data_IF_932157210359
#
_entry.id   IF_932157210359
#
_cell.length_a   1.000
_cell.length_b   1.000
_cell.length_c   1.000
_cell.angle_alpha   90.00
_cell.angle_beta   90.00
_cell.angle_gamma   90.00
#
_symmetry.space_group_name_H-M   'P 1'
#
loop_
_entity.id
_entity.type
_entity.pdbx_description
1 polymer ?
#
# COMPACT_ATOMS: atom_id res chain seq x y z
N UNK A 1 -21.08 -2.44 24.74
CA UNK A 1 -21.35 -1.14 24.11
C UNK A 1 -20.39 -0.60 23.42
N UNK A 2 -20.43 -0.68 21.75
CA UNK A 2 -18.78 -0.57 21.08
C UNK A 2 -17.97 0.44 21.14
N UNK A 3 -17.00 0.05 21.83
CA UNK A 3 -16.66 1.56 21.85
C UNK A 3 -16.30 2.61 20.59
N UNK A 4 -17.11 3.48 20.88
CA UNK A 4 -16.53 4.87 19.73
C UNK A 4 -16.13 6.13 20.30
N UNK A 5 -15.29 6.08 18.94
CA UNK A 5 -14.15 7.16 19.17
C UNK A 5 -14.30 8.16 18.61
N UNK A 6 -14.55 9.44 17.97
CA UNK A 6 -14.54 9.94 16.81
C UNK A 6 -13.07 9.98 16.13
N UNK A 7 -13.07 11.01 15.13
CA UNK A 7 -11.95 11.24 14.29
C UNK A 7 -10.91 11.31 14.86
N UNK A 8 -11.12 12.86 15.35
CA UNK A 8 -9.92 13.14 16.20
C UNK A 8 -9.89 13.21 17.20
N UNK A 9 -10.44 12.18 18.04
CA UNK A 9 -10.06 11.51 19.76
C UNK A 9 -9.23 10.46 19.17
N UNK A 10 -9.12 9.53 17.95
CA UNK A 10 -8.31 8.71 17.03
C UNK A 10 -6.77 9.57 16.77
N UNK A 11 -7.08 10.21 16.40
CA UNK A 11 -5.48 11.67 15.87
C UNK A 11 -4.99 12.14 17.14
N UNK A 12 -5.97 12.61 18.08
CA UNK A 12 -5.35 12.28 19.34
C UNK A 12 -4.51 11.22 20.40
N UNK A 13 -5.14 9.70 19.94
CA UNK A 13 -4.37 9.10 21.02
C UNK A 13 -3.37 8.39 20.13
N UNK A 14 -3.31 8.35 18.76
CA UNK A 14 -2.11 8.15 18.17
C UNK A 14 -0.76 9.00 17.70
N UNK A 15 -1.14 10.43 18.13
CA UNK A 15 -0.35 11.28 17.51
C UNK A 15 0.77 11.17 18.59
N UNK A 16 1.44 10.93 19.91
CA UNK A 16 2.52 10.71 20.63
C UNK A 16 2.73 9.62 20.38
N UNK A 17 2.60 8.37 19.26
CA UNK A 17 3.28 7.54 18.72
C UNK A 17 3.70 7.66 16.95
N UNK A 18 3.47 8.38 16.05
CA UNK A 18 3.11 8.68 15.07
C UNK A 18 4.39 8.36 14.36
N UNK A 19 5.85 9.27 15.29
CA UNK A 19 7.13 8.81 14.93
C UNK A 19 7.70 7.68 15.22
N UNK A 20 7.45 7.14 15.99
CA UNK A 20 8.14 5.79 16.75
C UNK A 20 7.20 4.65 15.36
N UNK A 21 5.99 4.58 15.43
CA UNK A 21 5.32 3.40 14.25
C UNK A 21 6.01 4.42 12.81
N UNK A 22 6.07 5.38 12.09
CA UNK A 22 7.29 6.13 11.15
C UNK A 22 8.32 5.28 11.12
N UNK A 23 8.93 5.25 12.18
CA UNK A 23 10.56 4.72 12.38
C UNK A 23 10.86 3.73 11.99
N UNK A 24 9.71 2.61 12.66
CA UNK A 24 9.81 1.22 13.02
C UNK A 24 9.19 0.54 11.46
N UNK A 25 8.33 1.15 10.70
CA UNK A 25 7.95 0.94 9.09
C UNK A 25 8.99 1.16 8.11
N UNK A 26 9.66 2.31 8.40
CA UNK A 26 10.88 2.52 7.27
C UNK A 26 11.99 1.86 7.70
N UNK A 27 12.20 1.42 8.74
CA UNK A 27 12.94 0.24 9.39
C UNK A 27 13.06 -1.22 8.61
N UNK A 28 11.74 -1.26 8.46
CA UNK A 28 11.34 -2.60 8.11
C UNK A 28 11.29 -2.57 6.90
N UNK A 29 11.49 -1.81 5.96
CA UNK A 29 11.74 -1.74 4.27
C UNK A 29 13.01 -1.29 4.06
N UNK A 30 13.75 -0.64 4.73
CA UNK A 30 15.50 -0.62 5.01
C UNK A 30 16.11 -1.89 4.68
N UNK A 31 15.51 -3.10 6.02
CA UNK A 31 15.73 -4.33 6.00
C UNK A 31 14.95 -5.39 4.79
N UNK A 32 14.19 -4.92 4.39
CA UNK A 32 13.79 -5.35 2.66
C UNK A 32 14.99 -4.86 1.83
N UNK A 33 15.52 -4.16 1.73
CA UNK A 33 16.25 -3.39 0.43
C UNK A 33 17.96 -4.12 0.65
N UNK A 34 18.00 -4.47 2.19
CA UNK A 34 19.46 -5.12 2.36
C UNK A 34 19.01 -6.23 1.90
N UNK A 35 17.80 -7.15 1.67
CA UNK A 35 18.15 -8.98 1.20
C UNK A 35 18.80 -8.96 -0.08
N UNK A 36 20.01 -10.17 -0.16
CA UNK A 36 20.38 -9.99 -1.03
C UNK A 36 19.72 -10.86 -2.28
N UNK A 37 19.92 -10.52 -3.58
CA UNK A 37 18.90 -11.05 -4.69
C UNK A 37 17.49 -10.74 -4.47
N UNK A 38 17.25 -9.76 -3.66
CA UNK A 38 15.79 -9.28 -3.30
C UNK A 38 14.60 -9.34 -4.67
N UNK A 39 15.22 -8.98 -5.58
CA UNK A 39 14.60 -8.69 -7.12
C UNK A 39 14.31 -10.30 -8.03
N UNK A 40 14.90 -11.14 -7.51
CA UNK A 40 13.91 -12.84 -7.41
C UNK A 40 13.21 -13.34 -6.75
N UNK A 41 12.28 -12.31 -6.20
CA UNK A 41 11.52 -12.85 -5.08
C UNK A 41 10.47 -12.14 -5.22
N UNK A 42 9.33 -12.98 -5.38
CA UNK A 42 7.54 -12.48 -5.73
C UNK A 42 7.50 -11.37 -4.61
N UNK A 43 6.21 -10.44 -4.76
CA UNK A 43 5.95 -8.97 -4.50
C UNK A 43 5.43 -9.52 -2.71
N UNK A 44 4.95 -11.02 -2.56
CA UNK A 44 4.48 -11.13 -1.42
C UNK A 44 5.38 -11.74 -0.17
N UNK A 45 6.79 -12.45 -0.68
CA UNK A 45 7.97 -12.69 0.05
C UNK A 45 8.62 -10.96 0.87
N UNK A 46 8.75 -9.89 -0.21
CA UNK A 46 8.89 -8.58 0.05
C UNK A 46 7.86 -8.18 1.37
N UNK A 47 6.26 -8.38 1.13
CA UNK A 47 5.60 -8.05 2.54
C UNK A 47 5.47 -8.96 3.35
N UNK A 48 5.77 -10.30 3.39
CA UNK A 48 5.89 -10.65 5.17
C UNK A 48 7.19 -10.25 5.31
N UNK A 49 8.44 -10.16 4.46
CA UNK A 49 9.50 -9.95 5.13
C UNK A 49 9.72 -8.29 5.59
N UNK A 50 9.23 -7.20 5.12
CA UNK A 50 8.83 -5.81 5.79
C UNK A 50 7.75 -6.23 6.81
N UNK A 51 6.65 -6.90 6.64
CA UNK A 51 6.30 -7.11 7.85
C UNK A 51 6.65 -7.38 9.05
N UNK A 52 7.57 -9.05 9.20
CA UNK A 52 8.46 -9.14 10.21
C UNK A 52 8.96 -8.26 11.06
N UNK A 53 9.96 -7.36 10.18
CA UNK A 53 11.04 -6.48 10.75
C UNK A 53 9.99 -5.76 11.39
N UNK A 54 8.79 -5.20 10.47
CA UNK A 54 8.38 -3.68 11.30
C UNK A 54 7.24 -4.33 12.52
N UNK A 55 6.96 -5.41 12.87
CA UNK A 55 6.69 -6.19 13.79
C UNK A 55 7.65 -5.71 15.18
N UNK A 56 9.00 -6.83 14.94
CA UNK A 56 9.41 -6.51 16.11
C UNK A 56 10.19 -5.11 16.43
N UNK A 57 10.46 -4.33 15.25
CA UNK A 57 10.85 -2.89 15.84
C UNK A 57 9.61 -2.01 16.12
N UNK A 58 8.26 -2.16 15.98
CA UNK A 58 6.79 -2.00 16.86
C UNK A 58 7.11 -2.57 18.35
N UNK A 59 6.90 -3.78 18.17
CA UNK A 59 7.20 -4.32 19.97
C UNK A 59 8.19 -3.80 20.40
N UNK A 60 9.24 -4.23 20.25
CA UNK A 60 11.04 -3.47 20.43
C UNK A 60 10.31 -1.75 21.48
N UNK A 61 10.15 -1.19 20.63
CA UNK A 61 9.28 0.43 20.60
C UNK A 61 8.56 0.82 21.17
N UNK A 62 6.95 -0.01 21.62
CA UNK A 62 6.01 0.37 22.23
C UNK A 62 5.20 -0.40 22.99
N UNK A 63 5.84 -1.69 23.25
CA UNK A 63 5.43 -2.79 24.47
C UNK A 63 5.90 -2.20 25.73
N UNK A 64 7.35 -1.74 25.55
CA UNK A 64 7.44 -0.91 27.21
C UNK A 64 6.84 0.38 27.91
N UNK A 65 6.28 0.88 27.00
CA UNK A 65 5.30 2.44 27.09
C UNK A 65 3.73 1.40 27.62
N UNK A 66 4.05 2.80 28.84
CA UNK A 66 2.91 2.34 29.86
C UNK A 66 1.24 2.86 28.80
N UNK A 67 0.19 1.65 29.19
CA UNK A 67 -0.60 2.29 28.23
C UNK A 67 -0.59 1.47 27.08
N UNK A 68 0.32 0.89 26.25
CA UNK A 68 0.75 0.18 25.19
C UNK A 68 -0.04 -1.09 25.72
N UNK A 69 -0.70 -2.22 24.94
CA UNK A 69 -0.25 -3.45 25.44
C UNK A 69 -0.29 -4.18 23.74
N UNK A 70 0.33 -5.22 22.96
CA UNK A 70 0.95 -5.94 22.31
C UNK A 70 0.04 -7.39 22.42
N UNK A 71 -1.33 -8.10 21.90
CA UNK A 71 -1.18 -9.45 21.21
C UNK A 71 -0.94 -9.83 20.22
N UNK A 72 0.07 -10.46 20.41
CA UNK A 72 0.51 -11.52 19.48
C UNK A 72 -0.05 -12.81 19.09
N UNK A 73 -0.96 -13.23 18.14
CA UNK A 73 -1.22 -14.57 18.37
C UNK A 73 -0.94 -15.02 16.70
N UNK A 74 -0.27 -16.16 16.24
CA UNK A 74 0.22 -16.92 15.47
C UNK A 74 0.85 -15.64 14.16
N UNK A 75 -0.15 -15.27 13.37
CA UNK A 75 0.40 -14.10 11.74
C UNK A 75 -0.33 -13.18 12.30
N UNK A 76 -0.65 -12.78 13.25
CA UNK A 76 -1.39 -11.69 13.58
C UNK A 76 -0.39 -10.92 14.74
N UNK A 77 -0.41 -9.69 14.54
CA UNK A 77 -0.27 -9.01 16.08
C UNK A 77 -1.15 -7.42 15.94
N UNK A 78 -1.40 -7.31 17.05
CA UNK A 78 -2.46 -6.18 17.76
C UNK A 78 -1.72 -5.51 18.41
N UNK A 79 -1.49 -4.08 18.20
CA UNK A 79 -1.14 -3.27 19.13
C UNK A 79 -2.29 -2.14 19.96
N UNK A 80 -2.69 -2.28 21.01
CA UNK A 80 -3.37 -1.75 21.72
C UNK A 80 -3.43 -0.66 22.40
N UNK A 81 -3.84 0.77 22.44
CA UNK A 81 -3.59 2.41 22.95
C UNK A 81 -4.46 2.57 24.32
N UNK A 82 -4.04 1.97 25.27
CA UNK A 82 -5.25 1.88 26.51
C UNK A 82 -6.27 0.30 26.43
N UNK A 83 -7.75 0.64 26.19
CA UNK A 83 -8.79 -0.28 26.20
C UNK A 83 -9.13 0.18 24.73
N UNK A 84 -9.30 1.81 24.37
CA UNK A 84 -9.74 2.66 23.22
C UNK A 84 -9.54 2.14 21.75
N UNK A 85 -8.77 2.11 21.79
CA UNK A 85 -7.89 2.23 20.33
C UNK A 85 -7.17 0.78 20.27
N UNK A 86 -7.01 -0.21 19.30
CA UNK A 86 -6.25 -1.26 18.27
C UNK A 86 -6.12 -0.88 16.86
N UNK A 87 -4.66 -1.36 16.69
CA UNK A 87 -4.35 -0.91 15.49
C UNK A 87 -3.42 -2.73 15.04
N UNK A 88 -3.69 -2.79 13.64
CA UNK A 88 -2.85 -3.67 12.84
C UNK A 88 -1.97 -3.16 12.17
N UNK A 89 -0.79 -3.71 11.51
CA UNK A 89 0.19 -3.48 10.66
C UNK A 89 -0.28 -4.37 9.06
N UNK A 90 -0.29 -3.23 8.12
CA UNK A 90 -0.90 -4.29 6.71
C UNK A 90 0.04 -2.97 5.32
N UNK A 91 0.40 -4.41 4.52
CA UNK A 91 0.20 -3.50 2.90
C UNK A 91 -1.00 -2.58 2.54
N UNK A 92 -0.85 -1.19 2.33
CA UNK A 92 -2.12 -1.07 1.53
C UNK A 92 -1.95 -0.48 0.57
N UNK A 93 -2.77 -0.24 -0.42
CA UNK A 93 -2.97 0.23 -1.97
C UNK A 93 -3.06 2.07 -1.72
N UNK A 94 -2.90 2.46 -2.88
CA UNK A 94 -3.16 4.30 -3.05
C UNK A 94 -4.72 4.50 -2.69
N UNK A 95 -5.57 3.34 -2.15
CA UNK A 95 -7.05 3.72 -1.63
C UNK A 95 -7.45 3.66 -0.31
N UNK A 96 -6.35 3.35 0.20
CA UNK A 96 -5.97 2.82 1.93
C UNK A 96 -6.85 1.64 2.21
N UNK A 97 -6.99 0.92 1.18
CA UNK A 97 -6.89 -0.64 1.68
C UNK A 97 -6.27 -1.59 2.38
N UNK A 98 -5.88 -1.92 2.63
CA UNK A 98 -4.78 -3.14 3.24
C UNK A 98 -5.29 -4.53 1.98
N UNK A 99 -4.11 -4.96 1.78
CA UNK A 99 -3.94 -6.22 0.97
C UNK A 99 -3.99 -7.20 1.51
N UNK A 100 -5.30 -7.97 1.90
CA UNK A 100 -5.76 -9.10 2.64
C UNK A 100 -6.17 -10.28 1.63
N UNK A 101 -6.06 -11.39 1.75
CA UNK A 101 -6.74 -12.00 1.34
C UNK A 101 -8.00 -12.59 2.45
N UNK A 102 -9.26 -12.24 1.66
CA UNK A 102 -10.74 -12.72 2.50
C UNK A 102 -10.56 -13.53 3.85
N UNK A 103 -9.69 -14.31 4.81
CA UNK A 103 -10.07 -14.75 5.89
C UNK A 103 -10.76 -14.64 6.54
N UNK A 104 -11.69 -15.35 7.66
CA UNK A 104 -12.78 -15.13 8.32
C UNK A 104 -12.20 -14.39 9.47
N UNK A 105 -10.73 -14.38 9.92
CA UNK A 105 -10.28 -13.38 11.02
C UNK A 105 -9.99 -11.67 10.17
N UNK A 106 -9.68 -12.22 8.99
CA UNK A 106 -9.92 -10.64 8.85
C UNK A 106 -11.06 -9.40 7.93
N UNK A 107 -12.02 -10.54 8.19
CA UNK A 107 -13.62 -10.46 8.07
C UNK A 107 -14.01 -9.84 9.33
N UNK A 108 -13.79 -10.51 10.69
CA UNK A 108 -13.67 -10.27 12.00
C UNK A 108 -13.57 -9.23 12.37
N UNK A 109 -12.07 -8.90 11.90
CA UNK A 109 -11.71 -7.52 12.18
C UNK A 109 -12.04 -6.06 11.67
N UNK A 110 -12.65 -6.14 10.72
CA UNK A 110 -13.61 -5.16 10.09
C UNK A 110 -14.59 -5.30 10.12
N UNK A 111 -15.28 -5.83 10.98
CA UNK A 111 -16.98 -5.71 11.66
C UNK A 111 -16.58 -5.07 13.12
N UNK A 112 -17.52 -4.32 12.73
CA UNK A 112 -17.29 -3.36 13.99
C UNK A 112 -17.80 -4.08 15.28
N UNK A 113 -19.25 -5.21 15.14
CA UNK A 113 -19.84 -5.67 16.01
C UNK A 113 -19.02 -7.09 16.45
N UNK A 114 -17.98 -7.73 15.66
CA UNK A 114 -17.82 -8.67 16.50
C UNK A 114 -16.22 -8.69 17.22
N UNK A 115 -16.81 -9.41 17.86
CA UNK A 115 -15.76 -9.67 19.44
C UNK A 115 -13.92 -10.29 18.38
N UNK A 116 -13.28 -9.77 18.69
CA UNK A 116 -11.74 -10.34 18.05
C UNK A 116 -11.66 -11.01 19.55
N UNK A 117 -11.03 -12.44 19.64
CA UNK A 117 -10.99 -12.87 20.16
C UNK A 117 -9.37 -12.63 21.19
N UNK A 118 -9.41 -11.58 22.40
CA UNK A 118 -7.84 -11.30 23.15
C UNK A 118 -8.14 -9.91 22.56
N UNK A 119 -8.89 -8.96 22.08
CA UNK A 119 -8.87 -7.82 22.06
C UNK A 119 -10.53 -7.36 22.70
N UNK A 120 -10.16 -6.13 24.12
CA UNK A 120 -11.45 -5.76 24.35
C UNK A 120 -11.78 -4.97 23.38
N UNK A 121 -13.19 -4.11 23.57
CA UNK A 121 -14.19 -3.57 22.85
C UNK A 121 -13.57 -2.52 22.66
N UNK A 122 -12.82 -1.95 21.58
CA UNK A 122 -11.88 -1.02 21.27
C UNK A 122 -12.29 -0.65 19.38
N UNK A 123 -11.94 0.65 19.46
CA UNK A 123 -11.80 1.09 17.57
C UNK A 123 -10.69 0.55 16.71
N UNK A 124 -11.28 -0.27 15.91
CA UNK A 124 -10.52 -0.81 15.36
C UNK A 124 -9.64 -0.39 13.90
N UNK A 125 -8.54 0.16 14.12
CA UNK A 125 -7.80 0.41 12.82
C UNK A 125 -6.59 -0.62 12.49
N UNK A 126 -5.96 0.23 10.93
CA UNK A 126 -4.82 -0.04 10.72
C UNK A 126 -3.62 0.78 10.50
N UNK A 127 -2.80 0.20 10.47
CA UNK A 127 -1.53 0.92 10.26
C UNK A 127 -1.43 0.47 8.96
N UNK A 128 -1.33 1.48 7.57
CA UNK A 128 -0.92 0.68 6.14
C UNK A 128 0.21 1.45 5.81
N UNK A 129 1.09 1.20 5.04
CA UNK A 129 2.19 1.58 4.17
C UNK A 129 1.89 1.11 2.73
N UNK A 130 1.87 2.09 1.74
CA UNK A 130 1.68 2.47 0.72
C UNK A 130 2.95 3.00 -0.19
N UNK A 131 3.29 2.14 -1.14
CA UNK A 131 4.52 2.07 -1.58
C UNK A 131 4.02 2.93 -3.00
N UNK A 132 5.18 3.43 -3.70
CA UNK A 132 5.40 4.27 -5.00
C UNK A 132 4.52 3.54 -6.21
N UNK A 133 4.33 4.21 -7.28
CA UNK A 133 3.93 3.20 -8.21
C UNK A 133 5.05 2.08 -8.57
N UNK A 134 6.14 2.33 -8.44
CA UNK A 134 7.31 1.67 -9.07
C UNK A 134 8.01 0.67 -8.18
N UNK A 135 7.08 0.84 -6.73
CA UNK A 135 7.55 0.17 -5.56
C UNK A 135 8.67 -0.23 -4.99
N UNK A 136 9.36 0.85 -5.40
CA UNK A 136 10.56 1.05 -4.91
C UNK A 136 11.34 1.93 -3.75
N UNK A 137 10.19 2.64 -3.08
CA UNK A 137 9.75 3.12 -1.80
C UNK A 137 8.66 2.96 -1.10
N UNK A 138 9.00 3.35 0.35
CA UNK A 138 7.34 3.84 1.32
C UNK A 138 6.82 5.14 0.42
N UNK A 139 6.09 5.42 -0.18
CA UNK A 139 4.92 6.73 -0.54
C UNK A 139 4.76 7.42 1.09
N UNK A 140 3.78 6.46 1.57
CA UNK A 140 3.11 7.19 2.68
C UNK A 140 2.79 5.85 3.26
N UNK A 141 2.48 6.34 4.95
CA UNK A 141 2.54 5.67 5.72
C UNK A 141 1.09 5.85 6.58
N UNK A 142 0.04 5.29 6.43
CA UNK A 142 -1.45 5.68 6.90
C UNK A 142 -1.97 5.23 8.01
N UNK A 143 -2.82 5.69 8.88
CA UNK A 143 -3.64 4.62 10.36
C UNK A 143 -5.26 4.78 9.32
N UNK A 144 -5.80 3.83 8.92
CA UNK A 144 -7.22 4.29 8.52
C UNK A 144 -8.15 3.45 9.18
N UNK A 145 -9.32 3.64 9.34
CA UNK A 145 -10.65 3.38 10.07
C UNK A 145 -11.09 2.66 8.72
N UNK A 146 -11.62 1.36 8.58
CA UNK A 146 -12.53 0.57 7.92
C UNK A 146 -13.73 0.45 8.51
N UNK A 147 -15.09 0.11 7.02
CA UNK A 147 -16.16 0.28 7.28
C UNK A 147 -16.56 -0.47 6.46
N UNK A 148 -16.62 -2.35 6.46
CA UNK A 148 -16.40 -3.12 5.82
C UNK A 148 -15.47 -2.75 4.28
N UNK A 149 -16.12 -2.52 3.03
CA UNK A 149 -16.02 -2.27 1.89
C UNK A 149 -15.19 -0.67 1.52
N UNK A 150 -15.36 0.24 2.52
CA UNK A 150 -15.08 1.31 2.40
C UNK A 150 -13.97 2.22 3.55
N UNK A 151 -12.99 3.02 2.87
CA UNK A 151 -12.59 3.47 4.52
C UNK A 151 -12.78 4.27 4.69
N UNK A 152 -13.81 4.15 6.12
CA UNK A 152 -14.13 5.53 6.57
C UNK A 152 -13.81 7.05 7.63
N UNK A 153 -12.31 6.68 7.55
CA UNK A 153 -11.44 7.53 7.92
C UNK A 153 -10.25 7.09 7.89
N UNK A 154 -9.24 8.28 7.93
CA UNK A 154 -7.72 8.32 7.26
C UNK A 154 -7.02 9.38 7.94
N UNK A 155 -5.43 8.87 8.63
CA UNK A 155 -4.71 9.46 8.90
C UNK A 155 -3.47 9.66 8.83
N UNK A 156 -2.56 10.46 7.82
CA UNK A 156 -1.28 10.79 7.69
C UNK A 156 0.03 10.44 9.06
N UNK A 157 0.64 9.02 8.91
CA UNK A 157 1.48 8.83 10.13
C UNK A 157 2.98 9.49 9.45
N UNK A 158 2.92 9.22 8.37
CA UNK A 158 4.77 9.30 7.44
C UNK A 158 4.12 9.42 5.90
N UNK A 159 4.56 10.99 5.53
CA UNK A 159 4.30 11.31 4.37
C UNK A 159 6.22 11.31 3.82
N UNK A 160 5.81 10.66 2.45
CA UNK A 160 7.68 11.25 1.76
C UNK A 160 7.52 12.52 1.48
N UNK A 161 8.98 12.99 1.98
CA UNK A 161 8.90 14.54 1.01
C UNK A 161 9.66 14.56 -0.41
N UNK A 162 8.65 15.34 -1.21
CA UNK A 162 8.69 14.85 -2.63
C UNK A 162 9.60 16.27 -2.48
N UNK A 163 10.54 16.21 -3.33
CA UNK A 163 11.69 17.33 -3.21
C UNK A 163 10.63 18.30 -4.30
N UNK A 164 10.79 20.00 -4.58
CA UNK A 164 9.98 20.45 -5.65
C UNK A 164 10.81 19.97 -6.68
N UNK A 165 9.72 19.99 -7.47
CA UNK A 165 10.06 19.23 -8.85
C UNK A 165 10.68 21.06 -9.82
N UNK A 166 11.64 21.33 -9.65
CA UNK A 166 12.51 22.90 -10.71
C UNK A 166 12.60 21.83 -11.84
N UNK A 167 11.73 22.80 -12.49
CA UNK A 167 11.48 22.61 -13.95
C UNK A 167 12.89 22.92 -14.49
N UNK A 168 13.43 21.95 -15.44
CA UNK A 168 14.80 21.83 -15.80
C UNK A 168 14.24 22.85 -17.50
N UNK A 169 14.86 23.87 -17.43
CA UNK A 169 14.63 25.11 -18.62
C UNK A 169 15.24 24.29 -20.43
N UNK A 170 13.77 24.02 -20.61
CA UNK A 170 14.24 22.74 -21.79
C UNK A 170 14.53 23.70 -22.81
N UNK A 171 15.46 24.55 -22.50
CA UNK A 171 16.37 25.25 -23.80
C UNK A 171 16.15 24.00 -25.06
N UNK A 172 15.31 24.40 -26.14
CA UNK A 172 15.31 23.52 -27.24
C UNK A 172 16.60 24.26 -28.15
N UNK A 173 17.70 23.46 -28.45
CA UNK A 173 18.97 24.19 -29.34
C UNK A 173 18.17 24.81 -30.15
N UNK A 174 18.49 26.23 -30.78
CA UNK A 174 18.05 26.67 -31.75
C UNK A 174 18.47 26.06 -32.75
N UNK A 175 17.10 25.92 -33.65
CA UNK A 175 17.39 25.10 -35.03
C UNK A 175 18.62 25.98 -35.98
N UNK A 176 19.24 24.88 -36.25
CA UNK A 176 20.43 25.66 -37.45
C UNK A 176 19.78 26.50 -38.42
N UNK A 177 20.37 27.17 -38.60
CA UNK A 177 20.45 28.44 -39.87
C UNK A 177 19.97 27.65 -41.14
N UNK A 178 18.99 27.84 -41.96
CA UNK A 178 19.22 27.94 -43.58
C UNK A 178 20.07 28.54 -44.04
N UNK A 179 21.15 27.97 -43.92
CA UNK A 179 22.18 28.70 -44.85
C UNK A 179 23.12 27.32 -45.16
N UNK A 180 22.93 26.13 -45.91
CA UNK A 180 23.96 24.96 -46.70
C UNK A 180 22.42 23.97 -47.05
N UNK A 181 22.45 24.74 -48.59
CA UNK A 181 22.16 23.53 -49.22
C UNK A 181 23.38 22.68 -49.93
N UNK A 182 23.19 21.00 -49.70
CA UNK A 182 23.80 20.07 -49.40
C UNK A 182 23.19 18.78 -50.06
N UNK A 183 22.63 18.50 -51.05
CA UNK A 183 21.72 17.37 -51.60
C UNK A 183 21.03 15.88 -50.39
N UNK A 184 20.04 15.71 -50.34
CA UNK A 184 19.60 15.05 -49.44
C UNK A 184 19.37 13.63 -50.24
N UNK A 185 20.23 12.45 -49.67
CA UNK A 185 19.80 11.06 -50.25
C UNK A 185 18.36 10.56 -49.80
N UNK A 186 17.79 9.76 -50.28
CA UNK A 186 16.45 9.35 -50.94
C UNK A 186 16.27 8.36 -49.71
N UNK A 187 15.17 9.11 -48.61
CA UNK A 187 14.81 8.34 -47.69
C UNK A 187 13.80 6.83 -47.88
N UNK A 188 14.25 6.04 -47.94
CA UNK A 188 13.44 4.89 -48.17
C UNK A 188 12.65 4.39 -47.06
N UNK A 189 11.20 4.92 -48.05
CA UNK A 189 10.08 4.41 -46.57
C UNK A 189 9.96 2.89 -46.57
N UNK A 190 10.08 2.88 -45.09
CA UNK A 190 9.72 1.39 -44.27
C UNK A 190 8.16 1.44 -44.64
N UNK A 191 8.13 -0.16 -45.05
CA UNK A 191 6.95 -0.53 -45.32
C UNK A 191 6.32 -0.53 -44.11
N UNK A 192 5.20 -0.16 -44.08
CA UNK A 192 4.10 -0.86 -43.01
C UNK A 192 3.43 -2.02 -43.08
N UNK A 193 3.52 -2.70 -42.78
CA UNK A 193 2.34 -4.49 -42.97
C UNK A 193 1.53 -3.83 -42.37
N UNK A 194 0.20 -3.71 -42.80
CA UNK A 194 -1.16 -3.73 -43.06
C UNK A 194 -1.17 -5.21 -41.98
N UNK A 195 -1.66 -5.09 -40.50
CA UNK A 195 -1.94 -6.31 -40.17
C UNK A 195 -3.34 -6.80 -40.34
N UNK A 196 -3.71 -8.20 -41.33
CA UNK A 196 -4.77 -8.67 -41.66
C UNK A 196 -5.20 -9.25 -40.62
N UNK A 197 -6.70 -8.47 -40.09
CA UNK A 197 -7.66 -9.19 -39.31
C UNK A 197 -7.77 -10.98 -39.73
N UNK A 198 -7.68 -12.02 -39.57
CA UNK A 198 -8.17 -12.99 -39.25
C UNK A 198 -9.60 -12.75 -39.71
N UNK A 199 -10.04 -13.76 -40.91
CA UNK A 199 -11.43 -14.02 -40.93
C UNK A 199 -12.06 -14.78 -39.20
N UNK A 200 -12.96 -14.27 -38.51
CA UNK A 200 -14.07 -14.45 -37.35
C UNK A 200 -14.82 -15.92 -37.94
N UNK A 201 -14.29 -16.98 -37.61
CA UNK A 201 -15.33 -17.99 -37.77
C UNK A 201 -16.59 -18.09 -37.57
N UNK A 202 -17.90 -18.58 -38.26
CA UNK A 202 -19.10 -18.05 -37.64
C UNK A 202 -19.14 -19.51 -36.44
N UNK A 203 -19.82 -18.70 -35.61
CA UNK A 203 -20.30 -19.57 -34.39
C UNK A 203 -21.34 -20.11 -34.52
N UNK A 204 -20.91 -21.69 -34.58
CA UNK A 204 -22.23 -22.77 -34.49
C UNK A 204 -22.53 -22.08 -33.26
N UNK A 205 -24.14 -22.49 -33.30
CA UNK A 205 -25.27 -22.96 -32.68
C UNK A 205 -25.29 -23.80 -32.16
N UNK A 206 -25.73 -24.00 -30.47
CA UNK A 206 -25.87 -25.12 -30.02
C UNK A 206 -27.04 -25.46 -30.10
N UNK A 207 -27.95 -26.85 -30.27
CA UNK A 207 -28.98 -27.30 -30.36
C UNK A 207 -29.72 -27.15 -29.15
N UNK A 208 -30.98 -27.20 -28.84
CA UNK A 208 -31.70 -27.28 -27.80
C UNK A 208 -32.30 -28.17 -27.29
N UNK A 209 -32.35 -28.37 -25.97
CA UNK A 209 -32.69 -29.48 -25.13
C UNK A 209 -34.26 -29.99 -25.57
N UNK A 210 -34.60 -30.84 -25.73
CA UNK A 210 -36.27 -30.90 -26.18
C UNK A 210 -36.15 -31.44 -24.61
N UNK A 211 -38.08 -31.01 -23.69
CA UNK A 211 -38.47 -31.12 -22.95
C UNK A 211 -38.50 -32.11 -21.94
#
# INVERSE_FOLDING_TARGET
>A
MTAQLSDSEISNLIKPYEQVIAEAVLKGWKQWLEVPNRAQFYNRTRANVVWDYTIGALEEALDPLPGIHVNRAGNTCIFMIGQQLAFRFKKGDEKGFSSNYPTPMALAFHDPEQQVLGIPEAVKTEIIYILNKLETEIFQVRMVRRDGESVAWSHPVYERPVAPVEAIPTGLPLAPSKDSQGAQPARRRRATVKKELAPVKPTESKPARPS
#
